data_IF_749255526296
#
_entry.id   IF_749255526296
#
_cell.length_a   1.000
_cell.length_b   1.000
_cell.length_c   1.000
_cell.angle_alpha   90.00
_cell.angle_beta   90.00
_cell.angle_gamma   90.00
#
_symmetry.space_group_name_H-M   'P 1'
#
loop_
_entity.id
_entity.type
_entity.pdbx_description
1 polymer ?
#
# COMPACT_ATOMS: atom_id res chain seq x y z
N UNK A 1 19.28 -26.68 -9.71
CA UNK A 1 19.68 -24.79 -9.97
C UNK A 1 18.97 -24.96 -11.25
N UNK A 2 18.48 -25.73 -12.36
CA UNK A 2 17.97 -24.76 -13.44
C UNK A 2 16.36 -24.68 -12.77
N UNK A 3 15.89 -25.25 -11.92
CA UNK A 3 14.68 -25.14 -11.35
C UNK A 3 14.53 -24.01 -10.31
N UNK A 4 15.45 -23.56 -9.93
CA UNK A 4 15.69 -21.97 -8.86
C UNK A 4 15.73 -20.98 -10.21
N UNK A 5 16.79 -21.15 -11.18
CA UNK A 5 16.54 -20.67 -12.60
C UNK A 5 15.58 -19.80 -12.82
N UNK A 6 14.96 -20.97 -13.27
CA UNK A 6 13.34 -21.14 -13.71
C UNK A 6 12.60 -20.39 -12.94
N UNK A 7 12.57 -20.30 -11.84
CA UNK A 7 11.38 -19.79 -10.65
C UNK A 7 11.92 -18.11 -10.47
N UNK A 8 13.24 -18.20 -10.71
CA UNK A 8 13.41 -16.22 -10.93
C UNK A 8 13.09 -15.67 -12.23
N UNK A 9 13.34 -16.13 -13.15
CA UNK A 9 12.70 -15.93 -14.67
C UNK A 9 11.42 -15.62 -14.68
N UNK A 10 10.44 -16.03 -13.98
CA UNK A 10 9.29 -16.06 -14.09
C UNK A 10 9.03 -15.26 -13.08
N UNK A 11 9.82 -15.01 -11.85
CA UNK A 11 9.77 -13.62 -10.80
C UNK A 11 9.81 -12.55 -12.04
N UNK A 12 11.36 -12.63 -12.12
CA UNK A 12 11.27 -11.28 -13.42
C UNK A 12 10.66 -10.60 -14.43
N UNK A 13 10.36 -11.87 -15.15
CA UNK A 13 9.14 -11.38 -16.16
C UNK A 13 8.08 -10.90 -15.58
N UNK A 14 7.66 -11.16 -14.61
CA UNK A 14 6.31 -10.89 -13.92
C UNK A 14 6.41 -9.48 -13.43
N UNK A 15 7.60 -9.49 -12.46
CA UNK A 15 7.11 -8.21 -11.96
C UNK A 15 8.07 -7.01 -12.08
N UNK A 16 9.09 -7.03 -13.78
CA UNK A 16 9.14 -6.34 -14.45
C UNK A 16 7.74 -5.48 -15.79
N UNK A 17 7.15 -6.86 -15.90
CA UNK A 17 5.97 -6.03 -16.99
C UNK A 17 5.09 -5.64 -15.95
N UNK A 18 4.72 -5.34 -14.47
CA UNK A 18 3.66 -4.95 -14.15
C UNK A 18 4.57 -3.66 -13.29
N UNK A 19 6.21 -3.62 -13.40
CA UNK A 19 6.54 -2.10 -12.99
C UNK A 19 5.92 -1.37 -14.04
N UNK A 20 6.59 -1.85 -15.38
CA UNK A 20 6.33 -0.92 -16.81
C UNK A 20 5.19 -0.82 -16.48
N UNK A 21 3.81 -1.85 -16.45
CA UNK A 21 2.25 -1.22 -16.65
C UNK A 21 2.37 -0.32 -15.38
N UNK A 22 1.98 -0.63 -13.95
CA UNK A 22 2.32 0.74 -13.13
C UNK A 22 2.67 2.20 -13.02
N UNK A 23 3.94 2.21 -13.90
CA UNK A 23 4.47 3.42 -14.42
C UNK A 23 4.18 3.69 -15.75
N UNK A 24 3.13 3.20 -16.67
CA UNK A 24 2.65 3.47 -18.19
C UNK A 24 3.72 3.43 -19.27
N UNK A 25 4.51 2.89 -19.06
CA UNK A 25 5.79 2.42 -20.15
C UNK A 25 5.23 1.51 -20.87
N UNK A 26 5.81 1.81 -22.26
CA UNK A 26 6.10 0.99 -24.16
C UNK A 26 7.56 0.19 -23.30
N UNK A 27 7.63 -0.62 -23.71
CA UNK A 27 9.39 -0.74 -24.46
C UNK A 27 9.70 -0.08 -24.80
N UNK A 28 9.37 0.84 -25.77
CA UNK A 28 10.48 1.82 -26.48
C UNK A 28 10.37 2.91 -25.39
N UNK A 29 9.10 3.86 -24.96
CA UNK A 29 9.81 4.78 -23.97
C UNK A 29 10.10 4.32 -22.69
N UNK A 30 10.29 3.37 -22.42
CA UNK A 30 10.83 2.80 -20.91
C UNK A 30 12.45 2.89 -21.45
N UNK A 31 13.19 2.53 -22.76
CA UNK A 31 14.10 2.38 -23.13
C UNK A 31 14.48 3.99 -23.53
N UNK A 32 13.71 4.46 -23.64
CA UNK A 32 14.18 6.45 -24.15
C UNK A 32 14.50 6.41 -22.78
N UNK A 33 13.62 6.42 -22.12
CA UNK A 33 13.56 7.20 -20.15
C UNK A 33 14.37 6.45 -19.26
N UNK A 34 14.86 4.97 -19.39
CA UNK A 34 16.24 4.61 -19.39
C UNK A 34 17.90 4.86 -19.63
N UNK A 35 17.93 5.39 -20.77
CA UNK A 35 18.72 5.58 -21.41
C UNK A 35 19.17 7.18 -21.29
N UNK A 36 17.68 8.19 -20.50
CA UNK A 36 17.87 9.45 -20.71
C UNK A 36 19.03 9.76 -18.92
N UNK A 37 18.04 8.87 -18.45
CA UNK A 37 18.36 8.70 -16.96
C UNK A 37 19.88 8.43 -16.52
N UNK A 38 20.23 7.40 -17.53
CA UNK A 38 21.73 6.86 -16.96
C UNK A 38 22.82 6.89 -18.29
N UNK A 39 22.22 7.44 -19.23
CA UNK A 39 23.27 7.46 -20.12
C UNK A 39 23.63 6.34 -21.06
N UNK A 40 22.98 5.45 -21.26
CA UNK A 40 22.70 4.41 -21.65
C UNK A 40 22.17 4.29 -23.43
N UNK A 41 22.68 3.17 -24.01
CA UNK A 41 21.97 3.07 -25.46
C UNK A 41 21.44 1.84 -25.71
N UNK A 42 20.03 1.16 -25.12
CA UNK A 42 19.24 0.14 -24.98
C UNK A 42 18.24 0.70 -25.89
N UNK A 43 17.77 -0.66 -26.64
CA UNK A 43 16.22 -0.31 -28.09
C UNK A 43 15.29 -0.92 -27.37
N UNK A 44 14.35 -0.73 -27.81
CA UNK A 44 12.92 -1.93 -27.74
C UNK A 44 13.19 -3.16 -27.70
N UNK A 45 13.71 -3.62 -28.45
CA UNK A 45 14.48 -5.18 -28.59
C UNK A 45 15.58 -5.47 -27.49
N UNK A 46 15.60 -4.76 -26.68
CA UNK A 46 16.35 -5.14 -25.52
C UNK A 46 15.66 -5.07 -24.47
N UNK A 47 14.78 -4.38 -24.00
CA UNK A 47 13.48 -4.39 -23.27
C UNK A 47 12.71 -5.47 -23.33
N UNK A 48 12.30 -5.86 -24.79
CA UNK A 48 11.14 -7.24 -25.45
C UNK A 48 12.33 -8.43 -24.27
N UNK A 49 13.39 -8.14 -24.88
CA UNK A 49 14.44 -9.57 -24.12
C UNK A 49 14.38 -9.71 -22.71
N UNK A 50 14.44 -8.40 -21.99
CA UNK A 50 14.72 -8.40 -20.51
C UNK A 50 12.77 -8.87 -20.36
N UNK A 51 11.92 -8.72 -20.49
CA UNK A 51 10.81 -8.67 -20.30
C UNK A 51 10.26 -10.11 -20.60
N UNK A 52 11.17 -10.91 -21.92
CA UNK A 52 11.27 -12.18 -21.84
C UNK A 52 12.42 -13.01 -21.88
N UNK A 53 12.66 -13.06 -20.63
CA UNK A 53 13.85 -13.73 -19.44
C UNK A 53 12.83 -15.22 -19.22
N UNK A 54 13.63 -16.17 -19.36
CA UNK A 54 12.87 -17.83 -19.56
C UNK A 54 12.66 -17.96 -20.86
N UNK A 55 12.18 -17.26 -21.47
CA UNK A 55 11.55 -17.66 -22.85
C UNK A 55 12.89 -18.92 -23.85
N UNK A 56 12.00 -19.82 -24.34
CA UNK A 56 12.71 -20.61 -25.29
C UNK A 56 12.60 -19.95 -26.67
N UNK A 57 13.75 -19.78 -27.03
CA UNK A 57 14.22 -19.43 -28.52
C UNK A 57 15.02 -20.75 -29.42
N UNK A 58 15.17 -20.69 -30.41
CA UNK A 58 15.94 -21.71 -31.53
C UNK A 58 16.72 -21.82 -31.15
N UNK A 59 17.74 -21.41 -30.04
CA UNK A 59 19.28 -21.03 -29.65
C UNK A 59 19.15 -21.07 -28.25
N UNK A 60 18.37 -21.60 -27.49
CA UNK A 60 18.61 -21.71 -26.23
C UNK A 60 17.45 -21.14 -25.76
N UNK A 61 17.45 -20.62 -24.32
CA UNK A 61 16.95 -19.78 -23.49
C UNK A 61 16.90 -18.21 -23.20
N UNK A 62 16.45 -17.66 -23.12
CA UNK A 62 16.80 -15.74 -22.95
C UNK A 62 16.93 -15.34 -21.41
N UNK A 63 18.31 -15.31 -21.42
CA UNK A 63 18.76 -15.09 -20.08
C UNK A 63 18.35 -13.72 -19.61
N UNK A 64 19.02 -13.62 -18.62
CA UNK A 64 18.86 -12.31 -17.87
C UNK A 64 19.15 -11.48 -18.67
N UNK A 65 19.33 -10.13 -18.31
CA UNK A 65 20.32 -9.05 -18.54
C UNK A 65 20.97 -8.80 -17.59
N UNK A 66 22.21 -8.24 -18.22
CA UNK A 66 23.52 -8.23 -17.42
C UNK A 66 23.20 -7.62 -15.96
N UNK A 67 23.96 -7.91 -14.62
CA UNK A 67 23.67 -7.79 -14.00
C UNK A 67 23.63 -6.24 -13.48
N UNK A 68 24.80 -5.34 -14.06
CA UNK A 68 24.34 -3.74 -13.71
C UNK A 68 23.55 -3.66 -14.76
N UNK A 69 22.40 -3.95 -16.04
CA UNK A 69 21.45 -3.42 -16.47
C UNK A 69 20.42 -3.90 -15.14
N UNK A 70 20.36 -4.80 -14.42
CA UNK A 70 19.28 -5.42 -13.79
C UNK A 70 19.27 -4.13 -12.55
N UNK A 71 20.40 -4.06 -12.46
CA UNK A 71 20.38 -2.54 -10.85
C UNK A 71 20.13 -1.54 -11.42
N UNK A 72 20.42 -1.12 -12.83
CA UNK A 72 19.63 0.16 -13.23
C UNK A 72 18.30 -0.18 -13.90
N UNK A 73 18.03 -1.43 -13.93
CA UNK A 73 16.44 -1.16 -13.88
C UNK A 73 15.37 -1.24 -12.80
N UNK A 74 16.13 -1.60 -11.61
CA UNK A 74 15.71 -1.59 -10.09
C UNK A 74 15.58 -0.09 -9.79
N UNK A 75 16.87 0.39 -10.12
CA UNK A 75 16.92 1.87 -9.14
C UNK A 75 15.90 2.95 -10.31
N UNK A 76 15.76 2.58 -11.39
CA UNK A 76 14.82 3.41 -12.26
C UNK A 76 13.40 2.92 -11.45
N UNK A 77 12.93 1.75 -11.28
CA UNK A 77 11.66 1.87 -11.03
C UNK A 77 11.79 2.01 -9.51
N UNK A 78 12.79 2.46 -8.51
CA UNK A 78 13.13 2.92 -6.98
C UNK A 78 12.48 0.72 -6.58
N UNK A 79 13.16 -0.07 -7.18
CA UNK A 79 12.87 -1.37 -5.80
C UNK A 79 14.15 -1.61 -5.99
N UNK A 80 14.68 -3.25 -5.30
CA UNK A 80 15.42 -3.86 -5.07
C UNK A 80 15.53 -4.63 -6.29
N UNK A 81 17.18 -5.31 -6.69
CA UNK A 81 16.83 -6.31 -7.83
C UNK A 81 16.60 -7.93 -7.38
N UNK A 82 16.62 -7.90 -5.83
CA UNK A 82 15.55 -8.84 -5.01
C UNK A 82 14.70 -8.81 -5.38
N UNK A 83 13.44 -8.14 -5.64
CA UNK A 83 12.23 -7.99 -5.77
C UNK A 83 11.92 -8.53 -7.16
N UNK A 84 12.50 -7.96 -8.13
CA UNK A 84 12.26 -8.18 -9.73
C UNK A 84 12.85 -10.16 -9.72
N UNK A 85 13.53 -10.57 -8.91
CA UNK A 85 14.25 -12.05 -8.97
C UNK A 85 13.35 -12.79 -7.49
N UNK A 86 12.72 -12.09 -7.18
CA UNK A 86 11.91 -12.76 -6.17
C UNK A 86 12.46 -13.79 -4.63
N UNK A 87 13.77 -12.62 -4.80
CA UNK A 87 14.59 -13.07 -3.17
C UNK A 87 13.70 -12.25 -2.15
N UNK A 88 12.56 -11.34 -2.18
CA UNK A 88 11.59 -10.58 -1.23
C UNK A 88 10.57 -10.01 -2.21
N UNK A 89 9.51 -10.65 -1.25
CA UNK A 89 8.05 -10.46 -1.95
C UNK A 89 7.44 -8.73 -2.09
N UNK A 90 8.37 -8.04 -1.20
CA UNK A 90 8.00 -6.38 -1.36
C UNK A 90 9.42 -5.72 -1.95
N UNK A 91 8.93 -4.28 -1.93
CA UNK A 91 9.56 -3.85 -3.39
C UNK A 91 11.01 -3.37 -2.88
N UNK A 92 11.49 -3.86 -1.52
CA UNK A 92 12.82 -3.77 -1.04
C UNK A 92 12.65 -4.90 0.25
N UNK A 93 14.11 -5.51 0.51
CA UNK A 93 13.77 -5.88 1.57
C UNK A 93 13.85 -5.12 3.25
N UNK A 94 14.05 -3.74 2.98
CA UNK A 94 13.81 -3.31 3.84
C UNK A 94 12.44 -3.11 4.49
N UNK A 95 10.97 -2.94 3.70
CA UNK A 95 9.76 -3.04 3.64
C UNK A 95 9.33 -4.07 4.22
N UNK A 96 10.45 -5.68 3.74
CA UNK A 96 10.03 -6.69 4.21
C UNK A 96 10.07 -7.07 5.64
N UNK A 97 11.56 -6.65 5.74
CA UNK A 97 11.39 -7.16 6.91
C UNK A 97 10.84 -5.83 8.14
N UNK A 98 10.29 -4.71 7.65
CA UNK A 98 9.49 -3.74 8.60
C UNK A 98 7.99 -4.47 8.62
N UNK A 99 7.57 -4.88 7.81
CA UNK A 99 6.27 -5.74 7.43
C UNK A 99 6.55 -7.28 8.16
N UNK A 100 7.29 -7.92 8.13
CA UNK A 100 7.90 -9.35 9.51
C UNK A 100 8.02 -8.73 10.58
N UNK A 101 8.85 -7.12 11.20
CA UNK A 101 8.68 -6.70 12.46
C UNK A 101 7.45 -6.12 13.15
N UNK A 102 6.70 -5.90 12.27
CA UNK A 102 5.69 -4.84 12.79
C UNK A 102 4.30 -6.08 12.61
N UNK A 103 3.91 -6.87 11.70
CA UNK A 103 2.69 -7.25 11.22
C UNK A 103 2.13 -6.46 10.00
N UNK A 104 2.42 -5.58 9.75
CA UNK A 104 1.77 -5.02 8.57
C UNK A 104 1.64 -4.86 7.30
N UNK A 105 1.06 -5.29 6.38
CA UNK A 105 1.52 -5.50 5.13
C UNK A 105 2.32 -4.06 4.09
N UNK A 106 3.09 -4.49 2.87
CA UNK A 106 3.78 -3.66 2.53
C UNK A 106 3.15 -2.24 2.30
N UNK A 107 1.81 -2.00 1.71
CA UNK A 107 0.86 -0.97 1.31
C UNK A 107 0.51 -0.09 2.34
N UNK A 108 0.67 -0.74 3.70
CA UNK A 108 0.31 0.30 4.97
C UNK A 108 1.74 0.53 5.58
N UNK A 109 2.49 0.10 5.38
CA UNK A 109 4.49 0.34 5.31
C UNK A 109 4.57 1.47 4.83
N UNK A 110 3.89 1.15 3.35
CA UNK A 110 4.93 2.38 2.68
C UNK A 110 3.79 3.71 3.03
N UNK A 111 2.49 3.84 2.77
CA UNK A 111 1.68 5.23 3.51
C UNK A 111 2.21 5.82 4.67
N UNK A 112 2.59 5.18 5.70
CA UNK A 112 3.65 5.16 6.86
C UNK A 112 4.66 6.33 6.27
N UNK A 113 5.81 5.71 5.61
CA UNK A 113 6.17 5.74 5.07
C UNK A 113 6.29 7.35 4.14
N UNK A 114 5.17 7.64 3.48
CA UNK A 114 4.98 8.72 2.76
C UNK A 114 4.82 9.86 3.62
N UNK A 115 4.40 9.51 4.82
CA UNK A 115 4.27 10.54 5.47
C UNK A 115 5.07 11.14 6.31
N UNK A 116 5.57 10.34 6.76
CA UNK A 116 7.24 10.61 7.51
C UNK A 116 8.63 11.12 6.95
N UNK A 117 8.73 10.31 5.54
CA UNK A 117 9.63 10.50 4.45
C UNK A 117 10.82 11.04 5.25
N UNK A 118 12.02 9.90 5.92
CA UNK A 118 12.74 10.18 6.74
C UNK A 118 14.34 10.76 5.73
N UNK A 119 14.30 10.91 4.72
CA UNK A 119 15.03 11.32 3.75
C UNK A 119 15.31 13.19 3.97
N UNK A 120 13.68 13.40 3.52
CA UNK A 120 13.98 14.86 3.43
C UNK A 120 13.96 15.46 4.54
N UNK A 121 14.83 15.66 4.88
CA UNK A 121 15.64 16.01 6.78
C UNK A 121 14.91 17.91 6.56
N UNK A 122 15.12 18.51 4.94
CA UNK A 122 15.10 19.98 5.01
C UNK A 122 13.89 20.57 4.90
N UNK A 123 12.77 19.98 5.12
CA UNK A 123 11.12 20.15 4.83
C UNK A 123 11.03 20.17 6.48
N UNK A 124 10.79 21.69 6.81
CA UNK A 124 10.09 21.97 8.40
C UNK A 124 8.70 21.32 8.49
N UNK A 125 8.24 21.18 7.78
CA UNK A 125 6.40 20.29 7.31
C UNK A 125 6.80 19.33 7.92
N UNK A 126 7.35 18.12 7.58
CA UNK A 126 8.13 16.70 7.44
C UNK A 126 8.52 16.36 8.63
N UNK A 127 9.12 17.39 9.36
CA UNK A 127 9.87 17.25 10.79
C UNK A 127 8.59 17.13 11.55
N UNK A 128 7.76 18.05 11.56
CA UNK A 128 6.51 18.41 12.82
C UNK A 128 5.72 17.30 12.58
N UNK A 129 5.38 16.63 11.55
CA UNK A 129 4.53 15.54 11.17
C UNK A 129 5.06 14.20 11.47
N UNK A 130 6.38 13.73 11.48
CA UNK A 130 6.94 12.95 12.12
C UNK A 130 7.06 12.80 13.59
N UNK A 131 7.47 14.13 14.09
CA UNK A 131 7.25 14.45 15.24
C UNK A 131 5.73 14.28 16.20
N UNK A 132 4.89 14.63 15.11
CA UNK A 132 3.37 14.37 15.36
C UNK A 132 2.77 13.04 15.64
N UNK A 133 3.58 12.01 14.32
CA UNK A 133 3.33 10.36 14.41
C UNK A 133 3.82 9.78 15.91
N UNK A 134 5.10 10.23 16.10
CA UNK A 134 5.62 10.11 17.00
C UNK A 134 5.18 10.10 18.33
N UNK A 135 4.88 11.15 18.61
CA UNK A 135 4.30 11.77 19.36
C UNK A 135 2.11 10.61 20.09
N UNK A 136 1.81 10.60 18.52
CA UNK A 136 0.13 9.75 18.57
C UNK A 136 0.74 8.25 18.91
N UNK A 137 1.83 7.93 18.57
CA UNK A 137 1.56 5.80 18.52
C UNK A 137 2.71 5.90 19.69
N UNK A 138 3.06 7.10 20.54
CA UNK A 138 3.59 7.04 21.62
C UNK A 138 2.89 7.30 23.27
N UNK A 139 1.31 7.56 22.87
CA UNK A 139 0.92 8.25 23.81
C UNK A 139 0.22 7.13 24.44
N UNK A 140 0.17 7.43 25.50
CA UNK A 140 -0.50 6.51 26.60
C UNK A 140 -2.20 5.77 26.72
N UNK A 141 -2.67 6.78 25.91
CA UNK A 141 -3.87 6.32 25.72
C UNK A 141 -4.02 5.62 24.07
N UNK A 142 -3.07 5.62 23.40
CA UNK A 142 -2.98 4.79 21.79
C UNK A 142 -3.55 3.61 21.43
N UNK A 143 -3.35 3.25 22.64
CA UNK A 143 -3.64 1.45 23.19
C UNK A 143 -5.54 1.31 22.88
N UNK A 144 -6.12 2.14 23.71
CA UNK A 144 -7.34 2.29 24.07
C UNK A 144 -7.81 2.91 22.44
N UNK A 145 -7.56 3.92 22.12
CA UNK A 145 -7.57 4.65 20.80
C UNK A 145 -8.02 3.57 19.97
N UNK A 146 -7.01 2.97 19.85
CA UNK A 146 -7.12 1.68 18.73
C UNK A 146 -7.64 0.54 18.83
N UNK A 147 -8.03 0.03 20.25
CA UNK A 147 -9.53 -0.78 20.62
C UNK A 147 -10.66 -0.16 20.19
N UNK A 148 -10.95 1.03 20.13
CA UNK A 148 -12.54 1.62 19.53
C UNK A 148 -12.08 1.86 18.30
N UNK A 149 -11.25 2.31 17.67
CA UNK A 149 -11.11 2.12 16.32
C UNK A 149 -11.49 0.49 15.69
N UNK A 150 -10.72 -0.43 16.00
CA UNK A 150 -11.25 -1.52 15.88
C UNK A 150 -12.61 -2.40 15.95
N UNK A 151 -13.53 -1.75 17.22
CA UNK A 151 -14.97 -2.00 17.40
C UNK A 151 -15.37 -1.17 16.31
N UNK A 152 -15.17 -0.17 15.74
CA UNK A 152 -15.62 0.35 14.59
C UNK A 152 -15.94 0.07 13.53
N UNK A 153 -14.48 -0.77 13.14
CA UNK A 153 -13.92 -1.63 11.65
C UNK A 153 -15.14 -2.88 11.70
N UNK A 154 -15.26 -3.54 13.13
CA UNK A 154 -15.85 -4.79 13.20
C UNK A 154 -17.69 -4.37 13.40
N UNK A 155 -18.24 -3.33 13.45
CA UNK A 155 -19.58 -2.37 13.51
C UNK A 155 -19.74 -2.50 11.86
N UNK A 156 -18.67 -2.11 11.54
CA UNK A 156 -18.84 -1.98 10.01
C UNK A 156 -19.48 -3.02 9.28
N UNK A 157 -18.43 -4.10 9.10
CA UNK A 157 -18.47 -5.28 8.59
C UNK A 157 -19.57 -6.29 8.37
N UNK A 158 -20.16 -6.08 10.11
CA UNK A 158 -21.41 -6.91 10.40
C UNK A 158 -22.56 -6.83 9.12
N UNK A 159 -22.89 -5.59 8.42
CA UNK A 159 -23.56 -5.81 7.19
C UNK A 159 -23.49 -6.13 6.12
N UNK A 160 -21.97 -6.85 5.93
CA UNK A 160 -21.95 -7.21 4.59
C UNK A 160 -21.98 -8.65 3.96
N UNK A 161 -22.30 -9.79 5.29
CA UNK A 161 -22.44 -10.85 5.54
C UNK A 161 -23.92 -11.65 5.22
N UNK A 162 -25.06 -11.07 5.30
CA UNK A 162 -26.31 -11.72 4.97
C UNK A 162 -26.82 -11.73 3.43
N UNK A 163 -26.32 -12.15 2.97
CA UNK A 163 -26.69 -13.07 1.42
C UNK A 163 -28.17 -13.89 1.98
N UNK A 164 -29.12 -13.64 1.81
CA UNK A 164 -30.47 -14.60 2.42
C UNK A 164 -31.47 -14.33 1.01
N UNK A 165 -31.83 -15.09 0.29
CA UNK A 165 -33.27 -15.50 -0.18
C UNK A 165 -34.60 -15.58 0.81
N UNK A 166 -35.52 -14.44 0.30
CA UNK A 166 -36.61 -14.31 1.24
C UNK A 166 -37.89 -15.25 0.67
N UNK A 167 -38.67 -15.70 1.21
CA UNK A 167 -39.68 -16.47 1.05
C UNK A 167 -41.08 -15.63 0.74
N UNK A 168 -41.34 -14.96 1.34
CA UNK A 168 -42.34 -13.75 1.24
C UNK A 168 -42.18 -12.58 0.61
N UNK A 169 -42.72 -11.57 0.26
CA UNK A 169 -41.91 -9.55 0.34
C UNK A 169 -42.35 -9.05 1.14
N UNK A 170 -43.53 -9.01 2.40
CA UNK A 170 -43.22 -8.67 3.67
C UNK A 170 -42.37 -9.30 4.44
N UNK A 171 -41.78 -10.61 4.60
CA UNK A 171 -40.51 -10.85 5.29
C UNK A 171 -38.77 -9.86 4.47
N UNK A 172 -39.22 -9.71 3.59
CA UNK A 172 -38.22 -8.83 2.72
C UNK A 172 -38.16 -7.16 3.57
N UNK A 173 -39.68 -6.98 3.32
CA UNK A 173 -39.80 -5.17 3.96
C UNK A 173 -39.10 -5.23 5.62
N UNK A 174 -39.86 -6.13 6.73
CA UNK A 174 -39.62 -6.18 7.81
C UNK A 174 -37.64 -6.26 8.11
N UNK A 175 -37.16 -7.06 7.27
CA UNK A 175 -35.88 -7.02 6.95
C UNK A 175 -34.63 -6.31 6.96
N UNK A 176 -35.45 -5.81 5.39
CA UNK A 176 -34.65 -4.39 5.09
C UNK A 176 -34.76 -2.64 6.31
N UNK A 177 -35.93 -3.29 6.50
CA UNK A 177 -36.39 -1.99 7.88
C UNK A 177 -35.88 -2.80 9.39
N UNK A 178 -35.89 -3.69 9.56
CA UNK A 178 -34.83 -3.85 10.79
C UNK A 178 -32.84 -3.96 10.14
N UNK A 179 -33.07 -3.92 8.80
CA UNK A 179 -31.41 -3.55 8.77
C UNK A 179 -30.95 -1.46 8.40
N UNK A 180 -32.28 -0.81 8.06
CA UNK A 180 -32.18 0.58 8.40
C UNK A 180 -32.39 0.81 9.95
N UNK A 181 -32.90 0.66 11.05
CA UNK A 181 -33.04 0.61 12.43
C UNK A 181 -31.66 0.19 12.81
N UNK A 182 -31.11 -1.12 12.61
CA UNK A 182 -29.69 -1.68 12.94
C UNK A 182 -28.38 -0.37 11.92
N UNK A 183 -28.45 -0.33 11.11
CA UNK A 183 -27.68 0.36 10.23
C UNK A 183 -27.60 1.60 11.37
N UNK A 184 -29.02 2.68 11.46
CA UNK A 184 -29.38 3.74 12.19
C UNK A 184 -28.48 3.25 13.37
N UNK A 185 -28.85 2.48 14.47
CA UNK A 185 -27.75 2.06 15.88
C UNK A 185 -26.10 2.40 15.53
N UNK A 186 -25.78 1.04 14.34
CA UNK A 186 -24.45 1.62 13.83
C UNK A 186 -23.75 2.53 13.53
N UNK A 187 -24.67 3.50 12.77
CA UNK A 187 -24.26 5.19 12.94
C UNK A 187 -24.42 5.84 14.08
N UNK A 188 -24.76 5.17 14.85
CA UNK A 188 -25.22 6.18 16.24
C UNK A 188 -23.61 5.57 17.05
N UNK A 189 -23.90 4.49 17.11
CA UNK A 189 -22.52 3.67 17.57
C UNK A 189 -21.22 4.62 17.06
N UNK A 190 -20.77 4.13 15.92
CA UNK A 190 -19.99 4.63 14.85
C UNK A 190 -19.86 6.52 15.45
N UNK A 191 -20.48 7.07 15.45
CA UNK A 191 -20.75 8.69 15.80
C UNK A 191 -20.31 8.51 17.10
N UNK A 192 -20.90 8.40 18.55
CA UNK A 192 -20.66 7.97 19.37
C UNK A 192 -19.06 7.30 19.99
N UNK A 193 -18.55 6.70 19.11
CA UNK A 193 -17.29 6.19 19.01
C UNK A 193 -16.30 7.26 19.19
N UNK A 194 -16.42 7.85 17.52
CA UNK A 194 -15.86 9.16 17.05
C UNK A 194 -15.92 10.27 18.08
N UNK A 195 -17.35 10.33 18.51
CA UNK A 195 -16.67 11.83 19.61
C UNK A 195 -16.14 11.27 20.83
N UNK A 196 -16.21 10.46 21.34
CA UNK A 196 -15.29 9.54 22.35
C UNK A 196 -13.55 9.61 22.68
N UNK A 197 -13.57 9.31 20.56
CA UNK A 197 -12.36 9.37 19.80
C UNK A 197 -11.78 11.28 20.25
N UNK A 198 -12.40 11.95 19.84
CA UNK A 198 -12.55 13.27 19.49
C UNK A 198 -11.61 13.75 21.14
N UNK A 199 -12.92 13.93 21.86
CA UNK A 199 -12.65 13.82 23.53
C UNK A 199 -11.25 13.73 24.16
N UNK A 200 -10.70 12.19 23.74
CA UNK A 200 -9.78 11.60 24.07
C UNK A 200 -8.61 12.36 23.90
N UNK A 201 -8.61 12.64 22.58
CA UNK A 201 -7.15 12.95 21.77
C UNK A 201 -7.11 15.11 22.36
N UNK A 202 -8.90 15.54 22.30
CA UNK A 202 -8.15 16.54 23.42
C UNK A 202 -9.70 17.01 24.40
N UNK A 203 -8.77 16.63 25.28
CA UNK A 203 -10.03 16.70 26.94
C UNK A 203 -10.45 17.98 26.92
N UNK A 204 -9.30 19.02 27.03
CA UNK A 204 -9.54 20.07 26.94
C UNK A 204 -9.48 21.10 25.79
N UNK A 205 -10.64 21.09 24.99
CA UNK A 205 -11.08 21.99 23.62
C UNK A 205 -10.58 23.56 24.30
N UNK A 206 -10.28 24.58 23.10
CA UNK A 206 -10.00 25.82 23.97
C UNK A 206 -11.57 26.21 23.94
N UNK A 207 -12.25 27.17 24.85
CA UNK A 207 -13.37 27.93 25.07
C UNK A 207 -13.13 28.85 23.74
N UNK A 208 -13.70 28.48 22.72
CA UNK A 208 -14.51 29.68 21.99
C UNK A 208 -15.32 30.37 22.34
N UNK A 209 -15.34 31.45 22.86
CA UNK A 209 -15.62 32.62 23.25
C UNK A 209 -16.63 33.11 21.52
N UNK A 210 -18.35 31.93 21.41
CA UNK A 210 -19.04 32.33 20.52
C UNK A 210 -19.81 34.02 20.99
N UNK A 211 -19.50 34.98 21.53
CA UNK A 211 -20.13 36.45 21.26
C UNK A 211 -19.63 36.69 19.94
N UNK A 212 -20.82 36.36 18.83
CA UNK A 212 -20.96 37.29 17.99
C UNK A 212 -21.44 38.85 18.65
N UNK A 213 -20.75 40.03 18.41
CA UNK A 213 -21.21 40.94 18.19
C UNK A 213 -22.37 41.32 17.35
N UNK A 214 -23.49 41.52 18.32
CA UNK A 214 -24.97 41.99 17.31
C UNK A 214 -24.62 43.50 16.70
#
# INVERSE_FOLDING_TARGET
MDDLLKQKATYWKIRLKNCMYTYRYTQVSFAEALNEKYGTSYGQKDVSRWMNTGAKIKNGEVGFPKFDTMLLIADFFSVDVGYLTGETDEISFSVEKACSYIGLNGEAIKAIREITQPENENSYMRKDMRETFNKLFSAKGFPNFFDKLQDLHLASILLDQENRVFKTQDSAIDYIRGLEYKGKIIRYELNEALVQLVNELYPNPPHVDLNINE
#
